data_IF_918964710952
#
_entry.id   IF_918964710952
#
_cell.length_a   1.000
_cell.length_b   1.000
_cell.length_c   1.000
_cell.angle_alpha   90.00
_cell.angle_beta   90.00
_cell.angle_gamma   90.00
#
_symmetry.space_group_name_H-M   'P 1'
#
loop_
_entity.id
_entity.type
_entity.pdbx_description
1 polymer ?
#
# COMPACT_ATOMS: atom_id res chain seq x y z
N UNK A 1 22.76 0.70 -21.63
CA UNK A 1 22.23 1.09 -20.26
C UNK A 1 21.31 0.04 -20.41
N UNK A 2 21.10 -0.33 -19.32
CA UNK A 2 19.94 -1.82 -18.83
C UNK A 2 18.67 -1.54 -19.55
N UNK A 3 17.89 -2.30 -19.67
CA UNK A 3 16.54 -2.23 -20.07
C UNK A 3 15.60 -2.21 -18.74
N UNK A 4 14.94 -1.22 -18.46
CA UNK A 4 14.24 -0.64 -17.53
C UNK A 4 13.00 -1.08 -17.49
N UNK A 5 12.49 -2.39 -17.21
CA UNK A 5 11.09 -2.77 -17.78
C UNK A 5 9.90 -2.69 -16.79
N UNK A 6 10.09 -2.57 -15.56
CA UNK A 6 9.24 -2.33 -14.41
C UNK A 6 9.78 -0.99 -13.69
N UNK A 7 8.56 -0.42 -13.27
CA UNK A 7 8.58 0.67 -11.86
C UNK A 7 8.24 0.08 -11.01
N UNK A 8 8.65 0.00 -9.49
CA UNK A 8 7.58 -0.53 -8.62
C UNK A 8 7.89 0.80 -7.84
N UNK A 9 6.27 1.33 -7.45
CA UNK A 9 5.77 2.11 -6.56
C UNK A 9 4.98 1.61 -5.71
N UNK A 10 5.94 1.53 -4.12
CA UNK A 10 5.68 1.50 -3.04
C UNK A 10 4.28 2.80 -2.16
N UNK A 11 2.74 2.00 -2.12
CA UNK A 11 1.93 2.88 -1.29
C UNK A 11 1.73 2.22 0.02
N UNK A 12 2.00 2.96 1.24
CA UNK A 12 1.46 2.49 2.57
C UNK A 12 0.39 3.04 2.72
N UNK A 13 -0.13 4.41 2.44
CA UNK A 13 -1.36 5.03 2.25
C UNK A 13 -2.16 5.66 1.22
N UNK A 14 -3.32 6.17 1.09
CA UNK A 14 -3.60 7.36 0.46
C UNK A 14 -3.14 8.03 0.39
N UNK A 15 -2.35 9.04 1.22
CA UNK A 15 -1.85 10.53 1.95
C UNK A 15 -0.53 11.03 0.78
N UNK A 16 -1.36 11.90 -0.17
CA UNK A 16 -0.34 11.83 -1.63
C UNK A 16 -0.25 10.89 -2.52
N UNK A 17 -1.38 10.29 -2.19
CA UNK A 17 -1.24 8.83 -3.06
C UNK A 17 -1.13 9.44 -4.85
N UNK A 18 -2.21 10.14 -5.18
CA UNK A 18 -3.06 10.64 -6.92
C UNK A 18 -1.57 11.19 -7.29
N UNK A 19 -0.39 12.43 -6.36
CA UNK A 19 0.72 12.81 -6.92
C UNK A 19 1.71 11.81 -7.02
N UNK A 20 2.00 10.86 -6.28
CA UNK A 20 2.70 9.94 -6.01
C UNK A 20 2.50 8.70 -7.35
N UNK A 21 1.53 8.43 -8.02
CA UNK A 21 0.71 7.39 -8.86
C UNK A 21 1.26 8.87 -9.88
N UNK A 22 0.89 9.86 -10.55
CA UNK A 22 1.50 10.65 -11.32
C UNK A 22 2.68 10.94 -11.96
N UNK A 23 3.63 10.79 -10.44
CA UNK A 23 4.67 10.66 -11.04
C UNK A 23 5.37 9.58 -11.43
N UNK A 24 5.20 8.43 -10.53
CA UNK A 24 5.44 7.29 -10.90
C UNK A 24 5.47 6.61 -12.48
N UNK A 25 4.10 7.00 -12.89
CA UNK A 25 3.36 7.01 -14.50
C UNK A 25 4.45 7.55 -15.28
N UNK A 26 4.63 9.10 -14.83
CA UNK A 26 5.30 9.72 -15.97
C UNK A 26 6.98 9.30 -15.75
N UNK A 27 7.31 8.55 -14.59
CA UNK A 27 8.75 7.88 -14.91
C UNK A 27 8.61 6.86 -15.49
N UNK A 28 7.83 5.80 -15.38
CA UNK A 28 7.45 5.20 -16.12
C UNK A 28 7.29 5.24 -17.79
N UNK A 29 6.47 5.93 -17.90
CA UNK A 29 6.79 6.30 -19.46
C UNK A 29 7.85 7.05 -19.82
N UNK A 30 8.56 7.34 -19.43
CA UNK A 30 10.25 7.82 -19.92
C UNK A 30 11.03 6.23 -20.05
N UNK A 31 10.59 5.29 -19.64
CA UNK A 31 11.54 4.50 -19.99
C UNK A 31 10.79 3.15 -21.07
N UNK A 32 9.46 3.39 -21.43
CA UNK A 32 8.54 2.65 -21.88
C UNK A 32 8.02 1.67 -20.72
N UNK A 33 8.25 1.70 -19.50
CA UNK A 33 8.25 1.02 -18.57
C UNK A 33 6.85 0.52 -18.11
N UNK A 34 6.64 -0.73 -17.46
CA UNK A 34 5.61 -0.70 -16.64
C UNK A 34 5.25 -0.17 -14.94
N UNK A 35 4.53 0.40 -14.87
CA UNK A 35 4.65 0.99 -13.83
C UNK A 35 3.42 -0.32 -12.62
N UNK A 36 4.26 -1.07 -11.58
CA UNK A 36 3.44 -1.85 -11.06
C UNK A 36 3.61 -0.97 -9.01
N UNK A 37 2.13 -0.79 -8.77
CA UNK A 37 2.06 -0.32 -7.32
C UNK A 37 1.86 -1.26 -6.26
N UNK A 38 2.61 -1.27 -5.37
CA UNK A 38 2.37 -2.11 -4.01
C UNK A 38 2.05 -2.00 -2.89
N UNK A 39 1.26 -2.12 -2.67
CA UNK A 39 0.83 -1.98 -1.31
C UNK A 39 1.21 -3.02 0.29
N UNK A 40 2.20 -2.23 0.63
CA UNK A 40 2.84 -3.51 1.70
C UNK A 40 1.95 -2.93 3.21
N UNK A 41 1.22 -4.62 3.66
CA UNK A 41 0.48 -4.53 4.58
C UNK A 41 0.64 -5.26 5.89
N UNK A 42 0.75 -3.88 7.29
CA UNK A 42 1.35 -4.65 8.53
C UNK A 42 0.72 -6.05 8.84
N UNK A 43 1.21 -6.62 9.69
CA UNK A 43 1.17 -7.56 10.17
C UNK A 43 0.65 -7.88 11.63
N UNK A 44 -0.45 -8.10 11.66
CA UNK A 44 -1.05 -8.01 13.41
C UNK A 44 0.05 -8.85 14.31
N UNK A 45 0.74 -9.94 13.68
CA UNK A 45 1.76 -10.75 13.93
C UNK A 45 2.58 -10.02 15.25
N UNK A 46 2.69 -8.65 14.93
CA UNK A 46 3.77 -7.66 15.18
C UNK A 46 3.28 -7.63 17.01
N UNK A 47 2.14 -7.26 17.25
CA UNK A 47 1.39 -7.36 18.21
C UNK A 47 2.07 -8.20 19.36
N UNK A 48 2.16 -9.63 19.09
CA UNK A 48 2.01 -10.47 19.73
C UNK A 48 3.03 -10.51 21.02
N UNK A 49 4.13 -9.89 20.99
CA UNK A 49 5.08 -9.89 21.89
C UNK A 49 4.64 -8.48 23.25
N UNK A 50 3.95 -7.61 23.13
CA UNK A 50 3.06 -7.21 23.83
C UNK A 50 2.09 -7.77 25.14
N UNK A 51 2.28 -8.98 24.58
CA UNK A 51 1.76 -9.72 25.45
C UNK A 51 2.63 -10.15 27.28
N UNK A 52 3.93 -10.15 26.59
CA UNK A 52 5.27 -10.14 27.31
C UNK A 52 5.25 -8.72 28.22
N UNK A 53 4.65 -7.60 27.95
CA UNK A 53 4.48 -6.47 28.19
C UNK A 53 3.79 -5.65 29.71
N UNK A 54 2.70 -6.85 29.91
CA UNK A 54 2.08 -6.49 30.95
C UNK A 54 0.79 -6.74 30.54
N UNK A 55 0.58 -6.72 28.89
CA UNK A 55 -1.03 -6.47 28.11
C UNK A 55 -1.76 -7.90 28.57
N UNK A 56 -2.87 -7.63 29.04
CA UNK A 56 -3.39 -9.18 28.73
C UNK A 56 -3.60 -10.15 27.94
N UNK A 57 -3.77 -11.08 27.20
CA UNK A 57 -3.61 -12.02 26.10
C UNK A 57 -5.13 -11.88 25.38
N UNK A 58 -6.33 -11.12 26.07
CA UNK A 58 -7.12 -11.11 25.77
C UNK A 58 -7.22 -9.73 24.70
N UNK A 59 -6.25 -8.43 25.40
CA UNK A 59 -6.02 -6.95 25.04
C UNK A 59 -5.15 -7.09 23.95
N UNK A 60 -4.30 -8.53 23.74
CA UNK A 60 -3.40 -8.30 22.39
C UNK A 60 -4.35 -9.39 21.47
N UNK A 61 -5.15 -9.99 21.66
CA UNK A 61 -6.15 -10.08 20.76
C UNK A 61 -6.94 -9.80 19.96
N UNK A 62 -8.01 -8.53 21.06
CA UNK A 62 -8.57 -7.44 20.55
C UNK A 62 -7.19 -6.14 19.51
N UNK A 63 -6.01 -6.11 20.30
CA UNK A 63 -5.05 -5.23 19.40
C UNK A 63 -4.79 -5.84 17.99
N UNK A 64 -4.65 -7.05 17.61
CA UNK A 64 -4.23 -7.88 16.85
C UNK A 64 -5.49 -7.86 15.31
N UNK A 65 -6.88 -8.45 16.23
CA UNK A 65 -7.96 -7.90 15.17
C UNK A 65 -8.02 -6.63 14.48
N UNK A 66 -7.87 -5.58 15.90
CA UNK A 66 -8.07 -3.58 14.92
C UNK A 66 -7.15 -3.73 13.97
N UNK A 67 -5.71 -4.42 14.60
CA UNK A 67 -4.67 -4.23 13.28
C UNK A 67 -5.12 -4.68 12.25
N UNK A 68 -5.46 -5.84 12.19
CA UNK A 68 -5.92 -6.54 10.59
C UNK A 68 -7.33 -5.73 9.75
N UNK A 69 -7.92 -5.27 10.99
CA UNK A 69 -9.44 -4.94 10.62
C UNK A 69 -9.04 -3.48 9.47
N UNK A 70 -8.04 -2.46 10.21
CA UNK A 70 -7.07 -1.32 9.40
C UNK A 70 -6.22 -1.61 8.66
N UNK A 71 -5.41 -2.83 8.65
CA UNK A 71 -4.77 -3.46 7.40
C UNK A 71 -5.58 -3.47 6.39
N UNK A 72 -6.80 -3.98 6.43
CA UNK A 72 -8.08 -4.39 5.15
C UNK A 72 -8.40 -3.25 4.37
N UNK A 73 -8.86 -2.54 5.34
CA UNK A 73 -9.19 -1.27 5.40
C UNK A 73 -8.35 -0.26 4.49
N UNK A 74 -7.37 0.14 4.96
CA UNK A 74 -6.40 0.84 4.05
C UNK A 74 -5.96 -0.14 2.51
N UNK A 75 -5.71 -1.35 2.71
CA UNK A 75 -5.35 -1.98 1.19
C UNK A 75 -6.70 -1.52 0.29
N UNK A 76 -8.19 -1.42 0.97
CA UNK A 76 -8.77 -1.32 0.07
C UNK A 76 -8.96 0.21 -0.85
N UNK A 77 -8.32 1.28 0.28
CA UNK A 77 -8.46 2.44 0.17
C UNK A 77 -7.43 2.92 -0.83
N UNK A 78 -6.33 2.03 -1.11
CA UNK A 78 -5.52 1.93 -2.24
C UNK A 78 -5.39 1.62 -3.39
N UNK A 79 -6.23 0.56 -3.18
CA UNK A 79 -6.74 -0.50 -4.66
C UNK A 79 -8.00 1.06 -5.04
N UNK A 80 -9.13 1.30 -4.35
CA UNK A 80 -9.86 2.50 -5.07
C UNK A 80 -8.79 3.49 -5.32
N UNK A 81 -7.82 4.10 -4.56
CA UNK A 81 -7.50 5.09 -5.50
C UNK A 81 -6.43 4.79 -6.86
N UNK A 82 -6.34 3.88 -6.94
CA UNK A 82 -5.66 3.23 -8.38
C UNK A 82 -6.12 3.19 -9.08
N UNK A 83 -7.21 2.27 -9.29
CA UNK A 83 -8.69 1.99 -9.83
C UNK A 83 -9.22 3.27 -10.51
N UNK A 84 -9.47 4.49 -9.57
CA UNK A 84 -9.95 5.67 -10.13
C UNK A 84 -8.94 6.24 -10.89
N UNK A 85 -7.38 6.03 -10.46
CA UNK A 85 -6.41 6.75 -11.34
C UNK A 85 -6.20 5.87 -12.60
N UNK A 86 -6.35 4.76 -12.55
CA UNK A 86 -6.19 4.00 -14.25
C UNK A 86 -7.25 4.08 -15.06
N UNK A 87 -8.25 4.84 -14.21
CA UNK A 87 -9.84 4.71 -14.86
C UNK A 87 -9.30 6.26 -15.88
N UNK A 88 -8.74 7.23 -15.27
CA UNK A 88 -8.41 8.44 -15.70
C UNK A 88 -7.40 8.93 -16.81
N UNK A 89 -6.80 7.95 -16.49
CA UNK A 89 -5.16 7.78 -17.37
C UNK A 89 -5.73 7.00 -18.65
N UNK A 90 -6.73 6.72 -18.59
CA UNK A 90 -7.08 5.80 -20.17
C UNK A 90 -7.98 6.87 -21.13
N UNK A 91 -7.76 8.05 -20.81
CA UNK A 91 -8.92 9.37 -21.01
C UNK A 91 -7.89 10.32 -22.30
N UNK A 92 -6.40 10.15 -21.94
CA UNK A 92 -5.79 10.77 -22.75
C UNK A 92 -4.76 10.06 -23.84
#
# INVERSE_FOLDING_TARGET
>A
MKDVRKILLPMVSTSNGEAALIRGYNFARRFGAHLAVLHVRPDGRDIAPLAGEGLSGAMVEDLMRTAEHESSRHAHEVRALFERFVASASGY
#
